data_IF_790031499371
#
_entry.id   IF_790031499371
#
_cell.length_a   1.000
_cell.length_b   1.000
_cell.length_c   1.000
_cell.angle_alpha   90.00
_cell.angle_beta   90.00
_cell.angle_gamma   90.00
#
_symmetry.space_group_name_H-M   'P 1'
#
loop_
_entity.id
_entity.type
_entity.pdbx_description
1 polymer ?
#
# COMPACT_ATOMS: atom_id res chain seq x y z
N UNK A 1 13.35 -7.84 -66.20
CA UNK A 1 12.46 -8.33 -65.83
C UNK A 1 12.52 -8.30 -64.34
N UNK A 2 12.68 -7.64 -63.46
CA UNK A 2 13.31 -7.98 -62.01
C UNK A 2 11.95 -7.64 -61.06
N UNK A 3 12.01 -8.95 -60.49
CA UNK A 3 11.17 -9.44 -59.76
C UNK A 3 11.91 -9.17 -58.19
N UNK A 4 10.76 -8.37 -57.53
CA UNK A 4 10.48 -7.67 -55.88
C UNK A 4 9.10 -8.22 -56.05
N UNK A 5 8.51 -8.90 -54.72
CA UNK A 5 8.69 -8.01 -53.61
C UNK A 5 8.40 -9.44 -52.40
N UNK A 6 9.66 -9.69 -51.38
CA UNK A 6 8.90 -10.43 -50.45
C UNK A 6 9.55 -10.29 -49.05
N UNK A 7 9.23 -8.78 -48.68
CA UNK A 7 10.02 -7.98 -48.04
C UNK A 7 8.50 -6.74 -47.24
N UNK A 8 7.34 -7.50 -47.44
CA UNK A 8 6.08 -6.71 -47.05
C UNK A 8 5.52 -7.06 -45.81
N UNK A 9 5.80 -8.62 -44.98
CA UNK A 9 5.09 -9.47 -44.62
C UNK A 9 5.54 -9.29 -43.10
N UNK A 10 6.20 -9.18 -42.55
CA UNK A 10 7.33 -9.32 -41.66
C UNK A 10 6.87 -8.34 -40.05
N UNK A 11 6.09 -6.94 -40.70
CA UNK A 11 6.34 -5.63 -40.08
C UNK A 11 4.70 -5.72 -39.18
N UNK A 12 3.85 -6.51 -39.46
CA UNK A 12 2.25 -6.32 -38.90
C UNK A 12 2.60 -7.14 -37.23
N UNK A 13 3.34 -8.52 -37.61
CA UNK A 13 3.52 -8.91 -36.50
C UNK A 13 4.28 -8.23 -35.37
N UNK A 14 4.94 -7.42 -35.60
CA UNK A 14 5.85 -6.79 -34.63
C UNK A 14 5.54 -5.52 -33.66
N UNK A 15 4.71 -4.85 -34.68
CA UNK A 15 4.04 -3.84 -34.11
C UNK A 15 3.10 -4.15 -33.00
N UNK A 16 2.13 -5.17 -33.44
CA UNK A 16 0.99 -5.92 -31.90
C UNK A 16 1.78 -6.49 -30.68
N UNK A 17 2.93 -6.90 -31.06
CA UNK A 17 3.63 -7.38 -29.53
C UNK A 17 4.35 -6.18 -28.54
N UNK A 18 4.67 -5.27 -29.29
CA UNK A 18 5.10 -3.68 -28.43
C UNK A 18 3.98 -3.22 -28.10
N UNK A 19 2.75 -2.98 -28.94
CA UNK A 19 1.22 -2.75 -27.91
C UNK A 19 0.44 -3.11 -26.49
N UNK A 20 0.98 -4.42 -26.62
CA UNK A 20 0.52 -5.54 -25.51
C UNK A 20 1.55 -5.46 -24.19
N UNK A 21 3.06 -4.78 -24.52
CA UNK A 21 3.85 -4.93 -23.32
C UNK A 21 3.96 -3.62 -22.72
N UNK A 22 3.65 -2.69 -23.60
CA UNK A 22 3.59 -1.15 -23.00
C UNK A 22 2.31 -1.19 -21.86
N UNK A 23 2.19 -2.13 -21.00
CA UNK A 23 1.14 -1.70 -19.72
C UNK A 23 2.35 -0.75 -19.02
N UNK A 24 1.98 0.50 -19.05
CA UNK A 24 2.54 1.45 -18.09
C UNK A 24 2.19 1.29 -16.90
N UNK A 25 3.06 0.91 -16.09
CA UNK A 25 2.70 0.59 -14.58
C UNK A 25 2.59 2.13 -13.75
N UNK A 26 1.37 2.27 -14.06
CA UNK A 26 1.30 4.32 -13.04
C UNK A 26 1.53 3.72 -12.04
N UNK A 27 2.95 4.46 -11.24
CA UNK A 27 2.81 4.56 -10.31
C UNK A 27 2.76 5.52 -9.49
N UNK A 28 1.89 6.03 -9.77
CA UNK A 28 1.05 6.99 -9.32
C UNK A 28 -0.37 5.56 -8.51
N UNK A 29 0.31 4.70 -7.73
CA UNK A 29 -0.22 4.52 -6.18
C UNK A 29 -0.53 5.79 -5.71
N UNK A 30 -1.30 6.47 -5.81
CA UNK A 30 -1.82 7.47 -4.88
C UNK A 30 -1.23 7.57 -3.50
N UNK A 31 -0.54 7.56 -3.02
CA UNK A 31 0.10 7.85 -1.98
C UNK A 31 -0.82 8.13 -0.94
N UNK A 32 -1.89 7.33 -0.38
CA UNK A 32 -2.96 8.01 0.23
C UNK A 32 -2.28 8.74 1.40
N UNK A 33 -2.11 10.16 1.20
CA UNK A 33 -1.05 10.79 1.94
C UNK A 33 -2.19 11.01 3.55
N UNK A 34 -0.59 9.60 4.07
CA UNK A 34 -1.09 9.14 5.48
C UNK A 34 -1.80 10.07 6.51
N UNK A 35 -3.05 10.45 7.12
CA UNK A 35 -3.57 11.49 7.42
C UNK A 35 -2.55 11.83 8.55
N UNK A 36 -2.08 13.09 9.02
CA UNK A 36 -1.43 13.21 10.37
C UNK A 36 -2.44 13.38 11.63
N UNK A 37 -2.56 12.39 12.61
CA UNK A 37 -3.12 12.15 13.91
C UNK A 37 -1.80 12.43 14.75
N UNK A 38 -2.65 13.36 15.47
CA UNK A 38 -2.26 14.34 17.16
C UNK A 38 -2.69 13.82 18.23
N UNK A 39 -2.34 13.66 19.11
CA UNK A 39 -2.90 13.59 20.55
C UNK A 39 -1.85 14.78 21.27
N UNK A 40 -2.40 15.58 21.92
CA UNK A 40 -1.75 16.51 22.83
C UNK A 40 -0.30 17.28 22.53
N UNK A 41 -0.02 17.05 21.19
CA UNK A 41 1.25 17.49 20.30
C UNK A 41 1.77 16.31 20.00
N UNK A 42 1.90 15.23 20.13
CA UNK A 42 2.72 14.20 19.92
C UNK A 42 1.83 13.26 18.91
N UNK A 43 2.70 13.22 17.45
CA UNK A 43 2.37 12.16 16.41
C UNK A 43 2.05 10.38 17.18
N UNK A 44 0.82 10.06 16.03
CA UNK A 44 0.46 8.69 16.51
C UNK A 44 0.86 8.13 15.13
N UNK A 45 1.69 6.96 15.45
CA UNK A 45 1.60 6.02 14.57
C UNK A 45 0.93 5.40 13.88
N UNK A 46 0.40 4.89 13.20
CA UNK A 46 -0.78 3.85 13.04
C UNK A 46 -0.50 3.40 11.39
N UNK A 47 -1.03 1.82 11.45
CA UNK A 47 -1.28 1.17 10.30
C UNK A 47 -3.21 1.36 9.76
N UNK A 48 -3.02 1.12 8.29
CA UNK A 48 -4.60 1.69 7.95
C UNK A 48 -4.61 -0.04 6.92
N UNK A 49 -5.06 -0.87 7.32
CA UNK A 49 -5.12 -1.98 6.44
C UNK A 49 -6.48 -2.78 6.20
N UNK A 50 -6.74 -3.07 4.78
CA UNK A 50 -7.91 -3.78 4.57
C UNK A 50 -9.07 -2.84 4.06
N UNK A 51 -10.05 -2.95 3.66
CA UNK A 51 -11.30 -2.21 2.92
C UNK A 51 -12.57 -2.39 3.43
N UNK A 52 -12.88 -3.13 4.66
CA UNK A 52 -14.30 -3.66 5.24
C UNK A 52 -15.11 -2.61 5.67
N UNK A 53 -15.90 -2.65 5.61
CA UNK A 53 -17.10 -1.83 6.36
C UNK A 53 -17.21 -1.73 7.88
N UNK A 54 -16.73 -2.30 8.13
CA UNK A 54 -16.35 -2.73 9.98
C UNK A 54 -15.18 -2.44 10.27
N UNK A 55 -15.03 -1.61 10.90
CA UNK A 55 -13.61 -1.17 11.38
C UNK A 55 -13.35 -1.76 12.88
N UNK A 56 -12.09 -2.73 12.76
CA UNK A 56 -11.29 -3.21 14.02
C UNK A 56 -10.60 -2.18 14.22
N UNK A 57 -10.30 -1.67 15.83
CA UNK A 57 -8.87 -0.84 16.18
C UNK A 57 -8.20 -1.53 17.39
N UNK A 58 -7.14 -1.85 17.31
CA UNK A 58 -5.90 -2.34 18.24
C UNK A 58 -5.12 -1.68 18.78
N UNK A 59 -5.49 -1.32 19.78
CA UNK A 59 -4.97 -0.48 20.89
C UNK A 59 -3.80 -1.57 21.89
N UNK A 60 -2.31 -1.19 21.81
CA UNK A 60 -1.21 -1.87 22.59
C UNK A 60 -1.70 -1.69 23.94
N UNK A 61 -1.10 -2.68 24.63
CA UNK A 61 -0.60 -2.40 26.37
C UNK A 61 0.70 -2.10 26.29
N UNK A 62 1.39 -2.39 27.77
CA UNK A 62 2.54 -1.67 28.31
C UNK A 62 3.65 -2.90 27.44
N UNK A 63 4.96 -1.85 27.50
CA UNK A 63 6.28 -2.84 26.60
C UNK A 63 5.88 -3.38 25.70
N UNK A 64 4.79 -3.10 24.99
CA UNK A 64 4.61 -3.66 23.20
C UNK A 64 4.27 -2.05 22.39
N UNK A 65 4.02 -3.14 21.25
CA UNK A 65 3.82 -1.82 20.00
C UNK A 65 2.80 -2.38 18.77
N UNK A 66 2.43 -1.50 18.21
CA UNK A 66 1.39 -1.64 16.93
C UNK A 66 1.44 -3.32 16.52
N UNK A 67 2.64 -3.70 16.03
CA UNK A 67 2.95 -5.26 15.33
C UNK A 67 3.07 -5.93 16.58
N UNK A 68 3.20 -6.41 17.38
CA UNK A 68 1.99 -7.62 18.47
C UNK A 68 0.66 -8.36 17.87
N UNK A 69 0.27 -6.96 17.25
CA UNK A 69 -1.38 -7.58 16.35
C UNK A 69 -0.78 -8.21 14.51
N UNK A 70 0.02 -8.20 14.01
CA UNK A 70 0.43 -8.69 12.86
C UNK A 70 0.00 -9.39 12.52
N UNK A 71 -0.49 -10.84 13.41
CA UNK A 71 -0.90 -11.66 12.90
C UNK A 71 -2.42 -12.13 12.49
N UNK A 72 -2.88 -10.85 13.90
CA UNK A 72 -4.41 -10.62 14.00
C UNK A 72 -4.53 -9.69 12.66
N UNK A 73 -3.74 -9.24 12.34
CA UNK A 73 -4.13 -7.51 11.43
C UNK A 73 -4.12 -8.79 9.44
N UNK A 74 -3.17 -9.70 9.64
CA UNK A 74 -2.96 -10.77 8.57
C UNK A 74 -4.49 -11.43 8.26
N UNK A 75 -4.70 -12.22 9.45
CA UNK A 75 -6.01 -13.20 9.35
C UNK A 75 -7.19 -11.92 9.36
N UNK A 76 -6.96 -11.13 9.70
CA UNK A 76 -8.74 -10.55 9.83
C UNK A 76 -8.96 -9.00 8.60
N UNK A 77 -7.88 -8.39 7.94
CA UNK A 77 -7.41 -7.73 7.05
C UNK A 77 -7.86 -7.88 5.76
N UNK A 78 -8.59 -9.42 5.64
CA UNK A 78 -9.24 -9.67 4.33
C UNK A 78 -10.57 -9.45 4.66
N UNK A 79 -11.26 -9.29 5.76
CA UNK A 79 -12.60 -8.83 6.63
C UNK A 79 -12.79 -7.82 6.68
N UNK A 80 -12.14 -7.10 7.17
CA UNK A 80 -12.71 -5.72 7.76
C UNK A 80 -11.16 -5.14 7.81
N UNK A 81 -11.56 -4.05 8.00
CA UNK A 81 -10.82 -2.64 7.75
C UNK A 81 -10.22 -2.53 9.42
N UNK A 82 -8.69 -2.93 9.35
CA UNK A 82 -7.73 -2.85 10.62
C UNK A 82 -7.04 -1.97 10.52
N UNK A 83 -7.20 -1.17 11.82
CA UNK A 83 -6.39 -0.27 12.41
C UNK A 83 -5.39 -0.31 13.31
N UNK A 84 -4.15 -0.20 13.71
CA UNK A 84 -3.33 -0.73 14.68
C UNK A 84 -2.53 0.81 15.04
N UNK A 85 -2.68 0.75 16.21
CA UNK A 85 -1.77 2.91 17.02
C UNK A 85 -0.35 2.06 17.66
N UNK A 86 0.11 2.63 17.48
CA UNK A 86 1.48 3.19 18.64
C UNK A 86 0.59 4.02 19.70
N UNK A 87 0.56 3.62 20.89
CA UNK A 87 0.15 5.23 21.61
C UNK A 87 1.69 5.69 22.44
N UNK A 88 1.22 6.86 22.77
CA UNK A 88 2.52 7.73 22.87
C UNK A 88 3.69 7.49 23.64
N UNK A 89 4.89 7.22 23.10
CA UNK A 89 6.01 7.51 23.51
C UNK A 89 6.42 5.20 23.50
N UNK A 90 5.60 5.04 22.77
CA UNK A 90 5.87 3.62 21.99
C UNK A 90 6.15 3.23 20.52
N UNK A 91 6.45 2.57 20.12
CA UNK A 91 6.98 2.21 18.48
C UNK A 91 7.27 3.66 17.67
N UNK A 92 6.84 4.14 16.56
CA UNK A 92 7.11 5.03 15.82
C UNK A 92 6.28 6.15 16.24
N UNK A 93 5.30 6.40 17.55
CA UNK A 93 4.43 7.23 17.61
C UNK A 93 6.07 8.16 18.68
N UNK A 94 5.42 9.55 18.35
CA UNK A 94 6.33 10.46 19.16
C UNK A 94 6.62 10.01 20.61
N UNK A 95 7.63 10.76 21.24
CA UNK A 95 7.48 11.20 22.26
C UNK A 95 6.94 11.84 23.01
N UNK A 96 6.13 11.52 24.28
CA UNK A 96 6.00 13.08 25.03
C UNK A 96 7.07 13.67 25.72
N UNK A 97 7.31 14.73 25.12
CA UNK A 97 8.24 16.04 26.35
C UNK A 97 7.04 16.36 26.63
N UNK A 98 7.05 16.64 28.03
CA UNK A 98 6.39 16.84 29.07
C UNK A 98 7.98 17.61 30.00
#
# INVERSE_FOLDING_TARGET
>A
MKKLPALFSLATSIGLWYACTQHPQNKNAIDKSAVKISNHGVNIAYTDTGKGDTTLLFVHGRRINKSYFNNQVKYLGNKYRVITIDLPGYGQSGKSHN
#
